data_IF_997006161520
#
_entry.id   IF_997006161520
#
_cell.length_a   1.000
_cell.length_b   1.000
_cell.length_c   1.000
_cell.angle_alpha   90.00
_cell.angle_beta   90.00
_cell.angle_gamma   90.00
#
_symmetry.space_group_name_H-M   'P 1'
#
loop_
_entity.id
_entity.type
_entity.pdbx_description
1 polymer ?
#
# COMPACT_ATOMS: atom_id res chain seq x y z
N UNK A 1 -47.95 43.48 8.09
CA UNK A 1 -45.98 43.49 8.75
C UNK A 1 -46.18 42.03 8.32
N UNK A 2 -45.50 41.61 7.69
CA UNK A 2 -45.02 39.93 7.23
C UNK A 2 -43.71 39.75 8.18
N UNK A 3 -43.96 38.77 8.95
CA UNK A 3 -42.22 37.82 9.45
C UNK A 3 -43.17 35.97 9.56
N UNK A 4 -43.14 35.24 8.83
CA UNK A 4 -42.98 33.56 8.23
C UNK A 4 -42.79 33.31 9.43
N UNK A 5 -42.72 32.10 9.80
CA UNK A 5 -42.19 30.94 10.21
C UNK A 5 -40.57 30.87 9.98
N UNK A 6 -39.94 30.65 11.02
CA UNK A 6 -38.05 30.87 11.46
C UNK A 6 -37.93 28.92 10.44
N UNK A 7 -37.77 28.59 9.70
CA UNK A 7 -36.85 27.89 8.77
C UNK A 7 -35.79 27.28 9.82
N UNK A 8 -35.65 26.21 10.06
CA UNK A 8 -34.88 25.49 10.49
C UNK A 8 -34.04 24.86 9.28
N UNK A 9 -32.76 25.26 9.48
CA UNK A 9 -31.97 24.71 7.84
C UNK A 9 -31.48 23.78 8.39
N UNK A 10 -31.73 22.84 8.37
CA UNK A 10 -31.49 21.49 8.09
C UNK A 10 -30.38 21.27 7.21
N UNK A 11 -29.00 21.63 7.62
CA UNK A 11 -27.93 21.21 6.66
C UNK A 11 -28.12 19.99 6.70
N UNK A 12 -28.30 19.43 6.24
CA UNK A 12 -27.76 17.83 5.41
C UNK A 12 -26.71 18.33 5.13
N UNK A 13 -25.54 17.81 6.15
CA UNK A 13 -24.23 17.41 6.48
C UNK A 13 -23.96 16.20 5.21
N UNK A 14 -23.88 16.28 3.84
CA UNK A 14 -23.20 15.51 3.15
C UNK A 14 -21.88 15.36 3.49
N UNK A 15 -22.03 14.25 3.67
CA UNK A 15 -20.29 13.36 4.34
C UNK A 15 -20.16 13.13 3.02
N UNK A 16 -19.34 14.09 2.72
CA UNK A 16 -18.54 13.53 1.25
C UNK A 16 -17.79 12.44 1.47
N UNK A 17 -17.94 10.85 1.17
CA UNK A 17 -16.94 10.13 1.53
C UNK A 17 -15.30 10.12 1.28
N UNK A 18 -14.75 10.24 2.14
CA UNK A 18 -12.86 10.73 2.37
C UNK A 18 -12.84 9.32 1.62
N UNK A 19 -11.79 9.69 0.28
CA UNK A 19 -11.53 9.13 -0.85
C UNK A 19 -10.86 7.64 -0.27
N UNK A 20 -11.45 6.37 0.24
CA UNK A 20 -10.77 5.35 0.07
C UNK A 20 -10.39 5.11 -1.03
N UNK A 21 -9.15 3.69 -1.31
CA UNK A 21 -8.84 2.91 -2.12
C UNK A 21 -10.19 2.84 -2.67
N UNK A 22 -10.89 2.68 -3.68
CA UNK A 22 -12.40 3.20 -4.51
C UNK A 22 -12.32 1.27 -4.48
N UNK A 23 -14.03 0.98 -4.38
CA UNK A 23 -14.51 -0.12 -4.46
C UNK A 23 -13.68 -0.84 -6.01
N UNK A 24 -13.45 0.05 -6.61
CA UNK A 24 -13.06 -0.57 -7.99
C UNK A 24 -11.32 -0.87 -8.10
N UNK A 25 -11.03 0.16 -7.69
CA UNK A 25 -9.46 -0.42 -6.96
C UNK A 25 -8.77 -1.53 -6.85
N UNK A 26 -9.68 -1.70 -5.44
CA UNK A 26 -9.99 -3.07 -4.68
C UNK A 26 -10.07 -4.03 -5.69
N UNK A 27 -11.48 -4.05 -6.20
CA UNK A 27 -11.40 -5.01 -7.14
C UNK A 27 -10.48 -5.31 -8.52
N UNK A 28 -10.06 -4.37 -8.84
CA UNK A 28 -9.34 -4.34 -9.60
C UNK A 28 -7.75 -5.19 -9.35
N UNK A 29 -7.72 -4.99 -7.96
CA UNK A 29 -6.04 -5.73 -7.33
C UNK A 29 -6.79 -7.31 -6.64
N UNK A 30 -7.94 -7.36 -6.48
CA UNK A 30 -8.14 -8.54 -6.21
C UNK A 30 -8.88 -9.57 -7.46
N UNK A 31 -9.43 -9.01 -8.25
CA UNK A 31 -9.51 -9.57 -9.99
C UNK A 31 -7.85 -9.90 -10.62
N UNK A 32 -7.14 -8.79 -10.20
CA UNK A 32 -5.89 -9.23 -11.19
C UNK A 32 -5.04 -10.43 -10.19
N UNK A 33 -4.98 -10.34 -8.74
CA UNK A 33 -4.43 -11.69 -8.09
C UNK A 33 -4.75 -13.32 -8.49
N UNK A 34 -6.33 -13.22 -8.44
CA UNK A 34 -7.13 -14.28 -8.57
C UNK A 34 -6.62 -15.11 -10.46
N UNK A 35 -6.52 -14.07 -11.07
CA UNK A 35 -6.16 -13.82 -12.05
C UNK A 35 -4.39 -14.83 -12.33
N UNK A 36 -3.87 -14.05 -11.63
CA UNK A 36 -2.16 -14.52 -11.07
C UNK A 36 -2.10 -15.70 -10.54
N UNK A 37 -3.12 -16.22 -9.83
CA UNK A 37 -3.44 -17.69 -9.32
C UNK A 37 -3.81 -18.54 -10.45
N UNK A 38 -4.70 -17.93 -11.19
CA UNK A 38 -5.14 -19.12 -12.40
C UNK A 38 -4.11 -19.55 -13.27
N UNK A 39 -3.07 -18.77 -13.21
CA UNK A 39 -1.86 -18.49 -14.72
C UNK A 39 -0.83 -19.14 -14.25
N UNK A 40 -0.46 -19.06 -12.73
CA UNK A 40 0.49 -20.09 -12.08
C UNK A 40 -0.01 -21.72 -12.31
N UNK A 41 -1.23 -21.92 -12.18
CA UNK A 41 -2.14 -22.99 -11.84
C UNK A 41 -1.82 -23.71 -13.24
N UNK A 42 -2.32 -22.93 -14.17
CA UNK A 42 -2.23 -23.58 -15.53
C UNK A 42 -0.87 -23.51 -15.88
N UNK A 43 0.29 -22.93 -15.49
CA UNK A 43 1.35 -22.98 -16.19
C UNK A 43 2.20 -24.54 -15.50
N UNK A 44 1.66 -24.80 -14.20
CA UNK A 44 2.18 -26.27 -13.50
C UNK A 44 1.36 -27.42 -13.99
N UNK A 45 0.21 -27.09 -14.32
CA UNK A 45 -0.75 -27.73 -15.15
C UNK A 45 -0.05 -28.10 -16.22
N UNK A 46 0.84 -27.33 -17.37
CA UNK A 46 1.98 -27.65 -18.23
C UNK A 46 2.55 -28.19 -18.37
N UNK A 47 3.12 -28.10 -16.71
CA UNK A 47 4.84 -28.25 -16.59
C UNK A 47 4.64 -30.40 -16.23
N UNK A 48 3.30 -30.82 -15.42
CA UNK A 48 2.99 -31.94 -15.40
C UNK A 48 2.67 -32.50 -16.93
N UNK A 49 1.93 -32.16 -17.87
CA UNK A 49 2.20 -32.01 -19.20
C UNK A 49 3.21 -32.22 -19.82
N UNK A 50 4.16 -31.72 -19.57
CA UNK A 50 5.78 -31.81 -19.83
C UNK A 50 5.77 -30.35 -20.97
N UNK A 51 5.12 -29.64 -21.06
CA UNK A 51 5.08 -28.75 -22.05
C UNK A 51 5.88 -27.84 -21.28
N UNK A 52 6.79 -27.64 -21.72
CA UNK A 52 7.52 -26.25 -20.80
C UNK A 52 7.14 -24.96 -21.83
N UNK A 53 6.67 -24.89 -23.02
CA UNK A 53 6.41 -23.73 -23.72
C UNK A 53 5.12 -23.27 -23.45
N UNK A 54 3.98 -23.75 -22.92
CA UNK A 54 2.92 -23.32 -22.57
C UNK A 54 3.12 -23.20 -21.09
N UNK A 55 3.68 -23.54 -20.05
CA UNK A 55 4.24 -23.20 -19.20
C UNK A 55 4.84 -21.89 -19.13
N UNK A 56 5.66 -21.26 -20.26
CA UNK A 56 6.17 -20.52 -19.93
C UNK A 56 5.71 -19.28 -20.34
N UNK A 57 4.21 -19.31 -21.67
CA UNK A 57 3.78 -18.35 -21.52
C UNK A 57 2.67 -17.90 -20.92
N UNK A 58 1.99 -19.06 -19.85
CA UNK A 58 1.30 -18.88 -18.68
C UNK A 58 2.02 -17.89 -17.82
N UNK A 59 3.21 -17.59 -17.93
CA UNK A 59 4.39 -16.74 -17.10
C UNK A 59 4.14 -15.68 -17.42
N UNK A 60 4.10 -15.44 -18.93
CA UNK A 60 4.27 -14.11 -19.23
C UNK A 60 3.05 -13.26 -19.02
N UNK A 61 1.94 -14.20 -18.76
CA UNK A 61 0.28 -13.52 -18.18
C UNK A 61 0.62 -13.09 -17.11
N UNK A 62 1.22 -13.54 -15.82
CA UNK A 62 2.05 -13.52 -14.78
C UNK A 62 2.30 -12.43 -14.51
N UNK A 63 3.65 -11.80 -15.56
CA UNK A 63 4.32 -10.90 -15.19
C UNK A 63 3.02 -9.59 -15.39
N UNK A 64 2.45 -9.48 -16.99
CA UNK A 64 1.89 -8.20 -17.07
C UNK A 64 0.39 -8.10 -15.95
N UNK A 65 -0.04 -9.67 -14.96
CA UNK A 65 -0.62 -9.34 -14.08
C UNK A 65 -0.32 -8.32 -12.65
N UNK A 66 0.91 -9.06 -12.90
CA UNK A 66 1.94 -8.48 -11.53
C UNK A 66 2.02 -6.52 -11.84
N UNK A 67 2.12 -6.56 -12.86
CA UNK A 67 2.57 -5.17 -13.32
C UNK A 67 1.34 -4.26 -13.60
N UNK A 68 -0.30 -4.72 -13.57
CA UNK A 68 -1.13 -3.81 -13.01
C UNK A 68 -1.19 -3.53 -11.55
N UNK A 69 -1.31 -4.88 -10.95
CA UNK A 69 -1.11 -5.22 -9.49
C UNK A 69 -0.14 -3.75 -8.91
N UNK A 70 1.23 -3.71 -9.59
CA UNK A 70 2.14 -2.76 -9.19
C UNK A 70 1.77 -1.32 -9.43
N UNK A 71 0.92 -1.18 -10.50
CA UNK A 71 0.38 0.44 -10.84
C UNK A 71 -0.93 0.67 -10.15
N UNK A 72 -2.00 -0.15 -9.90
CA UNK A 72 -2.94 -0.15 -8.97
C UNK A 72 -2.38 0.34 -7.58
N UNK A 73 -1.34 0.34 -7.38
CA UNK A 73 -0.72 0.85 -5.41
C UNK A 73 -1.00 2.19 -5.64
N UNK A 74 -1.53 2.74 -4.07
CA UNK A 74 -1.60 3.96 -4.11
C UNK A 74 -0.05 4.61 -3.91
N UNK A 75 0.75 3.91 -3.82
CA UNK A 75 2.46 4.61 -4.16
C UNK A 75 2.79 4.51 -5.36
N UNK A 76 1.75 4.09 -6.59
CA UNK A 76 2.68 4.21 -7.82
C UNK A 76 2.81 5.42 -8.17
N UNK A 77 2.01 6.93 -8.07
CA UNK A 77 2.54 7.95 -8.88
C UNK A 77 3.70 8.63 -8.29
N UNK A 78 3.18 8.44 -6.86
CA UNK A 78 5.03 9.13 -6.28
C UNK A 78 6.05 8.55 -6.49
N UNK A 79 6.20 6.98 -6.64
CA UNK A 79 7.32 7.07 -7.17
C UNK A 79 7.34 7.23 -8.88
N UNK A 80 6.29 7.00 -9.83
CA UNK A 80 6.81 7.49 -11.05
C UNK A 80 7.28 9.22 -11.03
N UNK A 81 6.71 10.29 -10.16
CA UNK A 81 7.35 11.33 -9.92
C UNK A 81 7.97 11.63 -9.22
N UNK A 82 8.88 10.47 -8.14
CA UNK A 82 10.11 10.18 -7.80
C UNK A 82 11.21 10.18 -8.92
N UNK A 83 10.89 9.13 -9.73
CA UNK A 83 11.60 8.43 -10.70
C UNK A 83 12.01 10.02 -11.97
N UNK A 84 11.17 10.51 -11.87
CA UNK A 84 11.01 11.50 -13.07
C UNK A 84 11.91 13.00 -12.44
N UNK A 85 11.41 13.03 -11.45
CA UNK A 85 12.57 14.08 -10.05
C UNK A 85 13.81 13.96 -10.19
N UNK A 86 14.23 12.71 -10.27
CA UNK A 86 15.93 12.23 -10.46
C UNK A 86 16.64 11.75 -11.81
N UNK A 87 15.43 11.83 -12.40
CA UNK A 87 16.01 11.56 -13.82
C UNK A 87 16.12 13.28 -14.31
N UNK A 88 15.57 14.00 -13.87
CA UNK A 88 15.35 15.44 -14.44
C UNK A 88 16.93 15.59 -13.66
N UNK A 89 17.02 15.36 -12.22
CA UNK A 89 18.50 15.88 -11.61
C UNK A 89 19.22 14.64 -12.17
N UNK A 90 19.23 14.24 -13.12
CA UNK A 90 20.18 13.59 -13.89
C UNK A 90 21.02 14.64 -14.37
N UNK A 91 20.70 15.87 -15.15
CA UNK A 91 20.58 16.64 -16.19
C UNK A 91 20.44 18.18 -16.32
N UNK A 92 19.30 18.12 -15.85
CA UNK A 92 18.84 19.42 -15.18
C UNK A 92 19.54 20.82 -14.48
N UNK A 93 19.24 21.56 -13.92
CA UNK A 93 19.63 22.04 -12.76
C UNK A 93 18.66 22.38 -11.50
N UNK A 94 19.13 22.58 -10.68
CA UNK A 94 18.73 22.52 -9.30
C UNK A 94 16.62 23.18 -9.37
N UNK A 95 17.09 24.40 -10.02
CA UNK A 95 16.01 24.77 -9.44
C UNK A 95 14.84 24.94 -10.54
N UNK A 96 15.26 23.87 -11.72
CA UNK A 96 13.75 23.42 -12.61
C UNK A 96 13.68 22.23 -12.02
N UNK A 97 14.44 21.29 -11.23
CA UNK A 97 14.20 20.10 -10.48
C UNK A 97 12.98 20.08 -9.58
N UNK A 98 12.75 21.64 -9.17
CA UNK A 98 12.08 21.91 -7.49
C UNK A 98 10.86 22.13 -7.89
N UNK A 99 10.30 21.85 -8.90
CA UNK A 99 8.89 22.38 -9.58
C UNK A 99 8.39 20.44 -9.61
N UNK A 100 9.08 19.83 -10.18
CA UNK A 100 9.18 18.47 -9.70
C UNK A 100 8.67 17.58 -8.73
N UNK A 101 9.48 18.59 -7.43
CA UNK A 101 8.56 17.90 -6.12
C UNK A 101 6.95 18.41 -6.05
N UNK A 102 6.30 19.31 -6.49
CA UNK A 102 4.97 19.59 -6.09
C UNK A 102 4.30 18.52 -6.20
N UNK A 103 3.85 17.67 -7.37
CA UNK A 103 3.58 16.78 -7.69
C UNK A 103 3.62 15.44 -6.42
N UNK A 104 4.76 15.29 -6.06
CA UNK A 104 5.16 14.63 -5.04
C UNK A 104 4.52 15.15 -3.43
N UNK A 105 4.73 16.22 -3.54
CA UNK A 105 3.87 16.74 -2.36
C UNK A 105 2.07 16.53 -2.03
N UNK A 106 1.97 16.31 -3.43
CA UNK A 106 0.28 16.35 -3.47
C UNK A 106 0.47 15.26 -3.47
N UNK A 107 1.01 14.03 -4.20
CA UNK A 107 0.85 12.40 -4.43
C UNK A 107 0.55 12.06 -2.87
N UNK A 108 1.64 12.45 -1.60
CA UNK A 108 1.88 12.17 -0.47
C UNK A 108 0.68 12.94 0.05
N UNK A 109 -0.32 13.43 -0.12
CA UNK A 109 -1.24 14.25 0.23
C UNK A 109 -2.82 13.86 -0.24
N UNK A 110 -2.57 12.77 -1.14
CA UNK A 110 -3.70 12.07 -1.89
C UNK A 110 -3.72 10.22 -1.28
N UNK A 111 -2.34 10.07 -0.62
CA UNK A 111 -2.47 8.83 -0.17
C UNK A 111 -1.75 8.70 1.29
N UNK A 112 -2.58 9.72 1.84
CA UNK A 112 -1.55 9.50 3.54
C UNK A 112 -2.73 8.90 4.50
N UNK A 113 -4.11 8.70 3.95
CA UNK A 113 -4.71 8.11 5.10
C UNK A 113 -4.94 6.52 4.72
N UNK A 114 -3.92 5.71 3.35
CA UNK A 114 -3.51 4.68 3.57
C UNK A 114 -1.82 4.46 3.73
N UNK A 115 -1.51 5.09 3.65
CA UNK A 115 -0.03 4.53 3.68
C UNK A 115 0.68 5.71 4.81
N UNK A 116 1.80 5.55 6.27
CA UNK A 116 2.19 6.48 6.63
C UNK A 116 3.34 7.34 5.60
N UNK A 117 2.93 8.76 5.90
CA UNK A 117 4.11 9.44 4.87
C UNK A 117 4.92 10.24 5.75
N UNK A 118 5.16 10.41 6.70
CA UNK A 118 5.43 11.63 7.27
C UNK A 118 6.85 11.21 7.46
N UNK A 119 8.27 10.39 7.34
CA UNK A 119 9.02 10.00 6.60
C UNK A 119 9.47 10.48 5.40
N UNK A 120 8.74 10.10 4.56
CA UNK A 120 8.70 10.46 3.21
C UNK A 120 8.52 12.18 2.97
N UNK A 121 7.89 12.63 3.37
CA UNK A 121 7.60 14.34 3.64
C UNK A 121 8.70 14.92 4.46
N UNK A 122 9.55 14.13 5.38
CA UNK A 122 10.57 15.14 5.76
C UNK A 122 11.87 14.39 5.27
N UNK A 123 11.94 13.25 4.24
CA UNK A 123 13.17 13.20 3.09
C UNK A 123 13.30 14.16 1.81
N UNK A 124 11.43 14.59 1.90
CA UNK A 124 10.90 15.58 0.67
C UNK A 124 11.02 17.01 0.89
N UNK A 125 11.73 16.75 2.54
CA UNK A 125 11.35 18.48 2.82
C UNK A 125 13.35 18.45 2.87
N UNK A 126 14.09 17.66 3.09
CA UNK A 126 15.40 17.39 2.74
C UNK A 126 15.93 17.74 1.27
N UNK A 127 15.31 17.02 0.24
CA UNK A 127 15.57 16.96 -1.06
C UNK A 127 15.80 18.76 -1.57
N UNK A 128 14.17 19.30 -1.04
CA UNK A 128 14.01 20.61 -1.38
C UNK A 128 15.02 21.85 -1.23
N UNK A 129 15.45 21.32 0.20
CA UNK A 129 16.59 22.20 1.01
C UNK A 129 17.95 21.94 0.20
N UNK A 130 18.38 20.64 -0.40
CA UNK A 130 18.89 20.49 -1.11
C UNK A 130 19.39 20.91 -2.38
N UNK A 131 18.00 21.07 -3.00
CA UNK A 131 18.20 21.48 -4.49
C UNK A 131 18.25 23.26 -4.36
N UNK A 132 17.46 24.00 -3.03
CA UNK A 132 17.73 25.17 -3.03
C UNK A 132 18.94 25.73 -2.79
N UNK A 133 20.02 24.99 -2.48
CA UNK A 133 21.39 24.97 -2.46
C UNK A 133 22.11 24.63 -3.36
N UNK A 134 21.77 24.15 -4.77
CA UNK A 134 22.63 23.59 -6.03
C UNK A 134 23.32 22.19 -5.53
N UNK A 135 22.61 21.56 -4.17
CA UNK A 135 23.27 20.08 -3.60
C UNK A 135 23.01 19.15 -4.68
N UNK A 136 22.63 18.96 -5.26
CA UNK A 136 22.55 17.57 -6.33
C UNK A 136 22.68 16.36 -5.70
N UNK A 137 23.57 16.26 -5.27
CA UNK A 137 23.83 14.43 -4.38
C UNK A 137 23.45 14.60 -3.26
N UNK A 138 23.02 15.59 -2.66
CA UNK A 138 22.17 15.82 -1.28
C UNK A 138 20.55 15.35 -1.60
N UNK A 139 20.23 16.48 -2.74
CA UNK A 139 18.85 15.89 -3.47
C UNK A 139 18.42 14.68 -4.07
N UNK A 140 19.47 14.25 -4.90
CA UNK A 140 19.01 12.88 -5.30
C UNK A 140 18.98 11.40 -3.85
N UNK A 141 20.04 11.83 -3.07
CA UNK A 141 20.22 11.06 -1.87
C UNK A 141 18.73 10.77 -0.88
N UNK A 142 18.12 12.69 -0.88
CA UNK A 142 16.98 12.16 -0.17
C UNK A 142 16.02 12.05 -0.97
N UNK A 143 15.82 12.00 -2.38
CA UNK A 143 14.75 11.60 -3.51
C UNK A 143 14.25 10.15 -3.31
N UNK A 144 16.05 9.32 -3.02
CA UNK A 144 16.11 7.98 -3.31
C UNK A 144 15.56 7.24 -1.69
N UNK A 145 15.79 8.45 -0.63
CA UNK A 145 14.56 8.39 0.79
C UNK A 145 13.61 8.07 0.83
N UNK A 146 12.67 9.29 0.09
CA UNK A 146 11.31 9.20 -0.30
C UNK A 146 10.82 8.01 -0.84
N UNK A 147 11.69 7.20 -1.69
CA UNK A 147 11.37 6.15 -3.01
C UNK A 147 11.69 4.69 -1.39
N UNK A 148 12.29 4.71 -0.92
CA UNK A 148 12.19 3.86 -0.03
C UNK A 148 11.00 3.76 1.45
N UNK A 149 10.49 4.61 1.47
CA UNK A 149 9.53 4.97 2.50
C UNK A 149 8.61 4.55 2.22
N UNK A 150 8.32 4.97 0.51
CA UNK A 150 6.85 4.06 -0.26
C UNK A 150 7.41 2.55 -0.11
N UNK A 151 7.48 1.73 0.86
CA UNK A 151 6.78 0.47 0.88
C UNK A 151 5.74 0.09 1.47
N UNK A 152 4.18 -0.17 0.48
CA UNK A 152 3.31 -1.02 0.83
C UNK A 152 3.37 -2.10 1.23
N UNK A 153 4.00 -2.63 2.66
CA UNK A 153 4.84 -3.78 2.98
C UNK A 153 3.25 -4.75 3.21
N UNK A 154 2.40 -4.51 3.14
CA UNK A 154 1.02 -5.69 3.28
C UNK A 154 1.07 -6.28 1.48
N UNK A 155 1.16 -5.76 0.69
CA UNK A 155 0.62 -5.84 -0.63
C UNK A 155 2.34 -5.95 -1.06
N UNK A 156 3.41 -5.39 -1.01
CA UNK A 156 4.82 -5.58 -1.67
C UNK A 156 5.71 -6.54 -1.28
N UNK A 157 5.66 -7.02 -0.06
CA UNK A 157 6.41 -7.99 0.46
C UNK A 157 5.88 -9.41 -0.20
N UNK A 158 4.67 -9.91 -0.23
CA UNK A 158 4.08 -11.36 -0.45
C UNK A 158 4.20 -10.79 -2.61
N UNK A 159 3.82 -9.94 -3.18
CA UNK A 159 4.31 -9.57 -4.45
C UNK A 159 5.60 -9.48 -4.63
N UNK A 160 6.68 -8.87 -4.16
CA UNK A 160 8.10 -9.40 -4.63
C UNK A 160 8.47 -10.81 -4.25
N UNK A 161 8.28 -11.57 -3.51
CA UNK A 161 8.05 -13.21 -3.06
C UNK A 161 7.43 -13.71 -4.28
N UNK A 162 6.17 -13.58 -5.00
CA UNK A 162 6.06 -13.93 -6.06
C UNK A 162 7.05 -13.91 -7.12
N UNK A 163 7.18 -12.68 -7.14
CA UNK A 163 7.74 -12.42 -8.70
C UNK A 163 9.23 -13.16 -8.47
N UNK A 164 10.41 -13.28 -7.32
CA UNK A 164 11.31 -14.02 -7.22
C UNK A 164 10.94 -15.31 -7.49
N UNK A 165 9.93 -16.18 -6.88
CA UNK A 165 9.54 -17.29 -7.53
C UNK A 165 9.29 -17.54 -8.91
N UNK A 166 8.39 -16.58 -9.63
CA UNK A 166 8.25 -16.65 -11.23
C UNK A 166 9.62 -16.82 -11.77
N UNK A 167 10.11 -15.71 -11.23
CA UNK A 167 11.28 -15.36 -12.15
C UNK A 167 12.93 -17.12 -12.15
N UNK A 168 12.44 -17.87 -10.91
CA UNK A 168 12.65 -18.82 -10.97
C UNK A 168 12.39 -20.11 -11.55
N UNK A 169 11.29 -19.92 -11.35
CA UNK A 169 10.72 -20.66 -12.00
C UNK A 169 10.72 -20.84 -13.56
N UNK A 170 10.84 -20.18 -14.38
CA UNK A 170 11.41 -19.14 -15.45
C UNK A 170 12.67 -19.97 -15.71
N UNK A 171 13.74 -19.87 -14.67
CA UNK A 171 15.30 -20.23 -15.19
C UNK A 171 15.15 -21.38 -14.92
N UNK A 172 14.36 -22.31 -14.26
CA UNK A 172 14.42 -23.90 -14.40
C UNK A 172 13.79 -24.67 -15.39
N UNK A 173 12.94 -23.56 -16.11
CA UNK A 173 12.28 -23.86 -17.38
C UNK A 173 12.96 -23.85 -18.56
N UNK A 174 13.74 -22.99 -18.54
CA UNK A 174 14.81 -23.35 -19.53
C UNK A 174 15.79 -24.11 -19.19
N UNK A 175 16.33 -24.31 -18.23
CA UNK A 175 17.18 -25.84 -17.69
C UNK A 175 16.75 -26.91 -17.91
N UNK A 176 15.38 -26.92 -18.30
CA UNK A 176 14.47 -28.10 -18.43
C UNK A 176 14.34 -29.16 -17.28
N UNK A 177 14.25 -28.27 -16.06
CA UNK A 177 14.30 -29.04 -14.71
C UNK A 177 13.11 -28.49 -14.36
N UNK A 178 11.76 -29.04 -14.63
CA UNK A 178 9.99 -29.10 -14.26
C UNK A 178 10.13 -29.13 -13.13
N UNK A 179 10.95 -30.10 -12.19
CA UNK A 179 10.51 -30.31 -10.63
C UNK A 179 10.69 -29.19 -10.08
N UNK A 180 11.73 -28.85 -10.65
CA UNK A 180 12.44 -27.39 -9.78
C UNK A 180 11.30 -26.38 -9.83
N UNK A 181 11.24 -25.98 -11.71
CA UNK A 181 9.95 -25.31 -11.38
C UNK A 181 9.03 -25.06 -11.14
N UNK A 182 8.29 -26.46 -10.90
CA UNK A 182 6.86 -26.53 -10.20
C UNK A 182 7.07 -26.11 -8.85
N UNK A 183 8.09 -26.80 -8.23
CA UNK A 183 8.21 -25.96 -6.47
C UNK A 183 8.60 -24.61 -6.54
N UNK A 184 9.49 -23.86 -7.48
CA UNK A 184 9.06 -22.65 -7.24
C UNK A 184 7.79 -21.74 -7.81
N UNK A 185 6.93 -22.61 -8.59
CA UNK A 185 5.55 -22.09 -8.73
C UNK A 185 4.84 -22.16 -7.43
N UNK A 186 4.67 -23.48 -6.96
CA UNK A 186 3.46 -23.91 -5.77
C UNK A 186 4.26 -22.59 -4.73
N UNK A 187 5.63 -22.48 -4.26
CA UNK A 187 6.23 -21.26 -3.53
C UNK A 187 5.48 -20.17 -4.11
N UNK A 188 5.03 -19.32 -5.45
CA UNK A 188 4.69 -18.49 -6.09
C UNK A 188 2.97 -18.36 -5.77
N UNK A 189 2.64 -19.76 -5.65
CA UNK A 189 0.88 -19.66 -5.04
C UNK A 189 0.49 -19.32 -4.04
N UNK A 190 1.54 -20.06 -3.00
CA UNK A 190 1.26 -19.65 -1.67
C UNK A 190 1.63 -18.15 -0.93
N UNK A 191 2.59 -17.09 -2.00
CA UNK A 191 2.94 -15.92 -1.54
C UNK A 191 1.23 -15.12 -2.38
N UNK A 192 1.10 -15.57 -3.17
CA UNK A 192 -0.43 -15.03 -3.72
C UNK A 192 -1.46 -15.25 -3.05
N UNK A 193 -1.97 -16.35 -2.31
CA UNK A 193 -2.95 -16.74 -1.23
C UNK A 193 -2.56 -15.85 0.12
N UNK A 194 -1.50 -15.26 0.09
CA UNK A 194 -1.64 -14.40 0.87
C UNK A 194 -1.78 -12.76 0.85
N UNK A 195 -1.65 -12.70 -0.49
CA UNK A 195 -1.49 -11.37 -1.21
C UNK A 195 -3.19 -11.25 -1.25
N UNK A 196 -4.04 -12.46 -1.71
CA UNK A 196 -5.52 -12.12 -1.80
C UNK A 196 -5.81 -12.08 0.11
N UNK A 197 -5.64 -13.12 0.59
CA UNK A 197 -5.96 -12.34 1.87
C UNK A 197 -5.98 -11.33 2.83
N UNK A 198 -4.21 -10.68 2.35
CA UNK A 198 -3.79 -9.33 3.13
C UNK A 198 -4.30 -8.62 2.73
N UNK A 199 -4.86 -8.15 1.79
CA UNK A 199 -5.92 -7.00 0.85
C UNK A 199 -7.35 -6.93 1.76
N UNK A 200 -7.75 -8.39 2.55
CA UNK A 200 -8.86 -8.10 3.00
C UNK A 200 -8.42 -8.47 4.81
N UNK A 201 -7.36 -8.35 4.96
CA UNK A 201 -7.02 -8.86 6.33
C UNK A 201 -7.43 -8.51 7.36
N UNK A 202 -8.07 -8.73 8.15
CA UNK A 202 -8.11 -7.95 9.94
C UNK A 202 -6.62 -6.97 10.33
N UNK A 203 -5.49 -7.60 10.10
CA UNK A 203 -4.87 -6.64 10.72
C UNK A 203 -4.21 -5.35 9.85
N UNK A 204 -4.64 -5.30 8.55
CA UNK A 204 -4.45 -4.11 7.38
C UNK A 204 -5.91 -3.41 7.62
N UNK A 205 -7.05 -3.62 7.89
CA UNK A 205 -8.43 -2.98 8.62
C UNK A 205 -8.17 -2.21 9.44
N UNK A 206 -7.25 -3.22 10.87
CA UNK A 206 -6.83 -2.37 11.82
C UNK A 206 -5.81 -1.40 12.07
N UNK A 207 -4.70 -1.43 10.89
CA UNK A 207 -4.19 -0.64 10.95
C UNK A 207 -4.29 0.99 10.01
N UNK A 208 -5.20 0.89 9.73
CA UNK A 208 -5.99 1.76 8.68
C UNK A 208 -6.70 2.57 9.27
N UNK A 209 -7.62 2.01 10.56
CA UNK A 209 -8.29 2.46 11.37
C UNK A 209 -7.57 3.49 12.51
N UNK A 210 -6.45 2.61 12.65
CA UNK A 210 -5.29 3.38 13.52
C UNK A 210 -5.36 4.70 13.13
N UNK A 211 -4.56 4.60 11.55
CA UNK A 211 -3.98 5.49 10.50
C UNK A 211 -5.05 6.88 11.05
N UNK A 212 -6.16 6.30 10.50
CA UNK A 212 -7.60 7.40 10.29
C UNK A 212 -7.60 7.78 12.01
N UNK A 213 -7.77 7.12 12.92
CA UNK A 213 -7.43 7.97 14.10
C UNK A 213 -7.02 9.00 14.58
N UNK A 214 -5.65 8.28 14.22
CA UNK A 214 -4.26 9.53 14.54
C UNK A 214 -4.75 10.64 13.87
N UNK A 215 -4.94 10.90 12.72
CA UNK A 215 -5.53 12.22 12.01
C UNK A 215 -6.36 12.96 12.79
N UNK A 216 -7.67 12.17 12.85
CA UNK A 216 -8.56 12.62 13.79
C UNK A 216 -8.04 13.63 15.03
N UNK A 217 -7.43 12.80 15.83
CA UNK A 217 -6.58 13.43 16.92
C UNK A 217 -5.97 14.70 16.76
N UNK A 218 -5.29 14.38 15.62
CA UNK A 218 -4.45 15.84 14.97
C UNK A 218 -5.10 17.01 15.02
N UNK A 219 -6.52 16.67 14.27
CA UNK A 219 -7.65 17.61 14.01
C UNK A 219 -8.26 18.00 14.83
N UNK A 220 -8.16 17.34 16.08
CA UNK A 220 -9.41 17.65 17.38
C UNK A 220 -10.53 16.90 16.82
N UNK A 221 -10.90 16.42 16.27
CA UNK A 221 -12.30 15.61 15.94
C UNK A 221 -12.00 14.51 17.04
N UNK A 222 -12.17 14.24 18.36
CA UNK A 222 -12.02 12.97 18.87
C UNK A 222 -12.75 12.60 18.86
N UNK A 223 -14.09 12.52 18.87
CA UNK A 223 -15.63 11.68 18.42
C UNK A 223 -15.32 10.81 17.34
N UNK A 224 -14.78 11.62 16.26
CA UNK A 224 -14.52 10.35 14.84
C UNK A 224 -13.18 9.69 15.27
N UNK A 225 -12.26 9.87 16.18
CA UNK A 225 -10.97 9.46 16.37
C UNK A 225 -11.54 7.84 17.22
N UNK A 226 -12.16 8.48 18.38
CA UNK A 226 -13.31 7.03 19.20
C UNK A 226 -13.36 6.07 18.60
N UNK A 227 -14.50 6.28 17.08
CA UNK A 227 -15.06 5.62 16.66
C UNK A 227 -14.02 4.73 15.66
N UNK A 228 -12.66 5.32 15.30
CA UNK A 228 -11.85 4.30 14.56
C UNK A 228 -11.07 3.49 15.02
N UNK A 229 -10.86 3.78 16.64
CA UNK A 229 -10.05 3.15 17.79
C UNK A 229 -10.87 2.14 17.83
N UNK A 230 -12.53 2.42 17.91
CA UNK A 230 -13.05 1.10 17.88
C UNK A 230 -13.48 -0.11 16.55
N UNK A 231 -13.09 0.56 15.31
CA UNK A 231 -12.98 -0.37 14.29
C UNK A 231 -11.74 -1.23 14.25
N UNK A 232 -10.73 0.09 15.04
CA UNK A 232 -9.22 -1.02 14.84
C UNK A 232 -9.09 -2.03 15.73
N UNK A 233 -9.72 -1.60 17.36
CA UNK A 233 -10.00 -2.66 18.39
C UNK A 233 -10.27 -4.03 17.64
N UNK A 234 -11.72 -3.92 17.21
CA UNK A 234 -12.40 -4.97 16.47
C UNK A 234 -11.86 -5.98 15.45
N UNK A 235 -10.66 -5.27 14.66
CA UNK A 235 -10.13 -5.99 13.43
C UNK A 235 -8.82 -6.82 13.93
N UNK A 236 -8.21 -5.92 14.96
CA UNK A 236 -7.02 -6.75 15.85
C UNK A 236 -7.75 -7.51 16.65
N UNK A 237 -8.72 -7.84 17.20
CA UNK A 237 -9.65 -8.77 17.60
C UNK A 237 -9.55 -9.91 16.58
N UNK A 238 -10.05 -9.73 15.72
CA UNK A 238 -10.18 -10.84 14.50
C UNK A 238 -8.40 -11.06 14.30
N UNK A 239 -8.03 -10.25 13.66
CA UNK A 239 -6.18 -10.58 13.39
C UNK A 239 -5.53 -11.33 14.47
N UNK A 240 -5.83 -11.66 15.89
CA UNK A 240 -5.57 -12.25 17.32
C UNK A 240 -6.05 -13.99 17.21
N UNK A 241 -7.39 -13.70 16.54
CA UNK A 241 -8.02 -15.07 16.04
C UNK A 241 -8.11 -15.73 14.96
N UNK A 242 -7.72 -15.13 13.80
CA UNK A 242 -7.46 -15.39 12.51
C UNK A 242 -5.90 -16.05 12.08
N UNK A 243 -4.62 -15.05 12.65
CA UNK A 243 -3.70 -14.69 11.96
C UNK A 243 -2.59 -15.92 12.61
N UNK A 244 -1.54 -16.08 11.68
CA UNK A 244 -0.25 -16.71 12.17
C UNK A 244 0.21 -16.25 13.65
N UNK A 245 1.47 -16.63 13.85
CA UNK A 245 1.90 -16.54 15.20
C UNK A 245 2.53 -15.40 15.14
N UNK A 246 2.98 -14.95 14.12
CA UNK A 246 3.63 -13.44 13.98
C UNK A 246 2.46 -12.30 13.64
N UNK A 247 1.07 -12.81 13.04
CA UNK A 247 0.38 -11.64 13.23
C UNK A 247 -0.71 -11.37 14.41
N UNK A 248 -0.18 -12.82 15.02
CA UNK A 248 -1.36 -13.00 16.35
C UNK A 248 -0.41 -11.67 17.02
N UNK A 249 0.92 -11.98 17.22
CA UNK A 249 1.88 -11.31 18.11
C UNK A 249 1.68 -10.18 18.09
N UNK A 250 1.79 -9.31 16.73
CA UNK A 250 1.40 -8.50 16.23
C UNK A 250 0.39 -7.36 16.58
N UNK A 251 -0.64 -8.42 16.50
CA UNK A 251 -2.27 -7.68 16.74
C UNK A 251 -1.92 -7.47 18.33
N UNK A 252 -1.53 -8.48 19.13
CA UNK A 252 -1.65 -8.03 20.74
C UNK A 252 -0.51 -6.65 20.79
N UNK A 253 0.19 -6.68 20.46
CA UNK A 253 1.24 -5.46 20.11
C UNK A 253 0.28 -3.98 19.93
N UNK A 254 -0.03 -4.38 19.09
CA UNK A 254 -1.47 -3.13 18.90
C UNK A 254 -2.49 -2.72 19.66
N UNK A 255 -3.15 -3.65 19.88
CA UNK A 255 -3.85 -3.73 20.86
C UNK A 255 -3.73 -3.33 22.21
N UNK A 256 -2.49 -3.25 22.74
CA UNK A 256 -1.93 -2.53 23.70
C UNK A 256 -1.77 -1.12 23.78
N UNK A 257 -1.00 -1.36 22.46
CA UNK A 257 -0.47 0.72 22.36
C UNK A 257 -1.99 1.18 21.87
N UNK A 258 -3.32 0.80 21.30
CA UNK A 258 -4.61 1.06 21.23
C UNK A 258 -5.41 1.48 22.73
N UNK A 259 -4.83 0.91 23.31
CA UNK A 259 -5.87 1.15 25.05
C UNK A 259 -5.11 1.93 25.33
N UNK A 260 -3.83 2.24 25.51
CA UNK A 260 -3.03 3.42 25.56
C UNK A 260 -3.20 4.62 25.25
N UNK A 261 -3.90 4.69 23.89
CA UNK A 261 -3.93 5.37 23.36
C UNK A 261 -5.52 6.04 23.98
N UNK A 262 -6.60 5.29 24.13
CA UNK A 262 -8.03 5.66 24.15
C UNK A 262 -8.11 5.89 25.59
N UNK A 263 -6.86 5.68 26.57
CA UNK A 263 -7.11 6.00 28.22
C UNK A 263 -6.41 7.31 28.08
N UNK A 264 -5.43 8.16 27.25
CA UNK A 264 -5.19 9.42 26.92
C UNK A 264 -6.04 10.17 26.31
N UNK A 265 -6.76 9.57 25.41
CA UNK A 265 -7.90 10.16 25.15
C UNK A 265 -8.79 10.67 25.51
N UNK A 266 -9.40 9.66 26.54
CA UNK A 266 -10.21 9.97 27.82
C UNK A 266 -9.95 10.73 28.60
N UNK A 267 -8.90 11.04 28.98
CA UNK A 267 -8.47 12.05 29.97
C UNK A 267 -8.22 13.67 29.72
N UNK A 268 -8.11 13.96 27.90
CA UNK A 268 -8.28 14.88 27.25
C UNK A 268 -9.41 15.30 27.51
N UNK A 269 -10.48 14.93 28.32
CA UNK A 269 -11.92 15.63 27.83
C UNK A 269 -12.29 16.41 29.16
N UNK A 270 -12.01 15.81 30.26
CA UNK A 270 -11.72 16.52 31.48
C UNK A 270 -10.91 18.23 31.87
#
# INVERSE_FOLDING_TARGET
AQHGPISTLNEEITVVPEREVTPEQRRILSDAAARVLRHIASARGAIHEKNGKAAMAELDKVDELIRIIKASRPVAKVKDHIWVARKHLAYEDTTEVTADLIPIYSDLTEIEDLVPVQKARKHLDEARKSLEKGDRKGAESALAAVDREMVYTEIDLPLAETESQVKLARTFLKENRLTDADKALQSAEDGVDVLAVAAEAPLTRARRSLLQAGRQIVAREYDKARVELDKAGAWLDRAAGSGDARIRAEAKKLKKSLHELREKLASRHD
#
